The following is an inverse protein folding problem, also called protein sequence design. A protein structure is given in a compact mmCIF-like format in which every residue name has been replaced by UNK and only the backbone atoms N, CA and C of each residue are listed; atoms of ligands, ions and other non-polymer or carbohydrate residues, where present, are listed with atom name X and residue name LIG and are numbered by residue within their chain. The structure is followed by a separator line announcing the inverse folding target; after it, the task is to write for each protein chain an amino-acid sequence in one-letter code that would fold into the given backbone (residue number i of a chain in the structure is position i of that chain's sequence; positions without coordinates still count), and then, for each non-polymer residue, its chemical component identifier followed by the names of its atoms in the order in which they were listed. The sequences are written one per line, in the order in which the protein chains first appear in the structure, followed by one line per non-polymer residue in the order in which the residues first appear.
data_IF_483972566282
#
_entry.id   IF_483972566282
#
_cell.length_a   1.000
_cell.length_b   1.000
_cell.length_c   1.000
_cell.angle_alpha   90.00
_cell.angle_beta   90.00
_cell.angle_gamma   90.00
#
_symmetry.space_group_name_H-M   'P 1'
#
loop_
_entity.id
_entity.type
_entity.pdbx_description
1 polymer ?
#
# COMPACT_ATOMS: atom_id res chain seq x y z
N UNK A 1 -25.79 -31.58 -46.26
CA UNK A 1 -25.84 -30.30 -45.78
C UNK A 1 -24.78 -29.87 -45.14
N UNK A 2 -23.88 -28.96 -44.78
CA UNK A 2 -22.81 -28.79 -43.49
C UNK A 2 -23.89 -27.47 -43.25
N UNK A 3 -24.02 -27.57 -41.70
CA UNK A 3 -24.23 -26.33 -41.01
C UNK A 3 -23.31 -25.97 -40.14
N UNK A 4 -22.99 -25.11 -40.76
CA UNK A 4 -21.68 -23.67 -40.35
C UNK A 4 -22.35 -23.74 -39.05
N UNK A 5 -21.56 -24.36 -37.83
CA UNK A 5 -21.83 -24.13 -36.57
C UNK A 5 -21.39 -22.41 -36.52
N UNK A 6 -22.51 -21.47 -36.10
CA UNK A 6 -21.97 -19.90 -36.02
C UNK A 6 -21.03 -19.96 -34.39
N UNK A 7 -19.90 -19.55 -34.44
CA UNK A 7 -19.13 -19.65 -33.55
C UNK A 7 -19.96 -18.38 -32.84
N UNK A 8 -19.85 -18.79 -31.36
CA UNK A 8 -20.53 -18.35 -30.07
C UNK A 8 -19.49 -16.98 -29.54
N UNK A 9 -19.89 -16.05 -29.35
CA UNK A 9 -18.73 -14.85 -28.75
C UNK A 9 -18.17 -15.74 -27.24
N UNK A 10 -18.85 -16.74 -26.74
CA UNK A 10 -18.11 -16.85 -25.63
C UNK A 10 -17.26 -18.30 -26.10
N UNK A 11 -17.24 -18.57 -27.05
CA UNK A 11 -15.82 -19.73 -27.84
C UNK A 11 -14.67 -18.53 -27.92
N UNK A 12 -14.56 -17.63 -28.22
CA UNK A 12 -13.87 -16.69 -28.73
C UNK A 12 -13.40 -15.52 -27.42
N UNK A 13 -13.81 -15.47 -26.88
CA UNK A 13 -14.18 -14.04 -25.99
C UNK A 13 -14.02 -15.25 -24.50
N UNK A 14 -12.82 -15.30 -23.70
CA UNK A 14 -12.38 -15.46 -21.96
C UNK A 14 -12.33 -14.71 -21.20
N UNK A 15 -13.12 -14.54 -19.99
CA UNK A 15 -12.94 -13.34 -19.00
C UNK A 15 -12.14 -13.93 -18.58
N UNK A 16 -10.75 -13.14 -18.53
CA UNK A 16 -9.24 -13.70 -17.50
C UNK A 16 -9.92 -13.53 -16.20
N UNK A 17 -9.88 -14.94 -15.56
CA UNK A 17 -10.56 -15.04 -13.90
C UNK A 17 -9.83 -14.17 -12.86
N UNK A 18 -8.54 -13.31 -13.39
CA UNK A 18 -7.96 -12.75 -12.56
C UNK A 18 -8.84 -11.21 -12.17
N UNK A 19 -9.71 -10.77 -13.04
CA UNK A 19 -10.67 -9.54 -12.90
C UNK A 19 -11.88 -10.19 -11.75
N UNK A 20 -11.87 -10.95 -11.34
CA UNK A 20 -13.15 -11.21 -10.26
C UNK A 20 -12.33 -11.34 -8.69
N UNK A 21 -10.85 -11.64 -8.92
CA UNK A 21 -10.18 -11.62 -7.61
C UNK A 21 -10.27 -10.25 -6.87
N UNK A 22 -10.49 -9.92 -6.08
CA UNK A 22 -10.04 -8.77 -5.02
C UNK A 22 -8.87 -9.05 -4.83
N UNK A 23 -8.19 -7.52 -4.68
CA UNK A 23 -6.82 -7.74 -4.18
C UNK A 23 -6.97 -7.07 -2.64
N UNK A 24 -5.82 -7.28 -2.26
CA UNK A 24 -5.57 -7.02 -0.65
C UNK A 24 -4.29 -6.93 -0.61
N UNK A 25 -3.87 -5.62 0.11
CA UNK A 25 -2.37 -4.64 -0.22
C UNK A 25 -1.43 -5.44 0.64
N UNK A 26 -2.05 -5.99 1.71
CA UNK A 26 -1.50 -6.75 3.10
C UNK A 26 -0.93 -8.15 2.53
N UNK A 27 -1.55 -8.98 1.47
CA UNK A 27 -1.52 -9.97 1.19
C UNK A 27 -1.01 -10.35 -0.20
N UNK A 28 -0.72 -9.26 -1.09
CA UNK A 28 -0.97 -9.14 -2.70
C UNK A 28 0.61 -8.82 -3.20
N UNK A 29 1.11 -7.83 -2.47
CA UNK A 29 2.12 -7.71 -2.49
C UNK A 29 3.62 -8.64 -2.45
N UNK A 30 4.55 -8.47 -3.32
CA UNK A 30 5.64 -9.86 -3.36
C UNK A 30 4.87 -10.76 -4.25
N UNK A 31 3.63 -10.87 -4.73
CA UNK A 31 2.89 -12.03 -6.08
C UNK A 31 3.22 -11.54 -7.13
N UNK A 32 3.64 -12.40 -7.70
CA UNK A 32 4.25 -11.86 -9.51
C UNK A 32 2.46 -11.99 -9.83
N UNK A 33 1.41 -13.26 -9.68
CA UNK A 33 0.26 -13.69 -9.79
C UNK A 33 -0.82 -12.42 -9.44
N UNK A 34 -0.83 -11.75 -8.43
CA UNK A 34 -1.09 -10.26 -8.21
C UNK A 34 -1.38 -9.39 -9.63
N UNK A 35 -0.28 -9.39 -10.44
CA UNK A 35 -0.23 -8.36 -11.33
C UNK A 35 -0.33 -8.97 -12.27
N UNK A 36 -0.83 -10.33 -12.70
CA UNK A 36 -1.66 -10.69 -14.09
C UNK A 36 -2.78 -10.44 -14.20
N UNK A 37 -3.05 -9.97 -15.03
CA UNK A 37 -4.62 -9.01 -15.70
C UNK A 37 -4.33 -7.68 -15.64
N UNK A 38 -3.41 -7.08 -14.45
CA UNK A 38 -3.70 -5.76 -14.59
C UNK A 38 -3.58 -4.70 -15.70
N UNK A 39 -4.14 -3.99 -15.63
CA UNK A 39 -4.28 -3.19 -17.20
C UNK A 39 -4.19 -1.94 -16.41
N UNK A 40 -3.08 -1.34 -16.55
CA UNK A 40 -2.66 0.32 -16.14
C UNK A 40 -3.07 1.34 -17.39
N UNK A 41 -4.68 1.72 -16.94
CA UNK A 41 -5.15 3.12 -17.13
C UNK A 41 -4.53 3.82 -17.45
N UNK A 42 -4.83 4.88 -18.03
CA UNK A 42 -4.00 6.28 -18.17
C UNK A 42 -4.33 6.98 -16.94
N UNK A 43 -5.47 7.00 -16.10
CA UNK A 43 -5.88 7.90 -15.10
C UNK A 43 -4.79 7.42 -13.56
N UNK A 44 -4.59 5.87 -13.71
CA UNK A 44 -3.37 5.28 -12.95
C UNK A 44 -2.42 5.57 -13.67
N UNK A 45 -1.81 5.73 -14.44
CA UNK A 45 -0.85 6.49 -14.96
C UNK A 45 -0.38 7.90 -14.44
N UNK A 46 -1.22 8.42 -14.95
CA UNK A 46 -0.92 10.17 -14.30
C UNK A 46 -0.95 10.37 -13.02
N UNK A 47 -1.53 9.48 -12.11
CA UNK A 47 -1.24 9.22 -10.36
C UNK A 47 0.07 8.97 -10.08
N UNK A 48 0.75 8.26 -11.12
CA UNK A 48 2.05 7.98 -10.55
C UNK A 48 2.67 9.11 -11.32
N UNK A 49 2.66 9.50 -12.23
CA UNK A 49 3.09 10.80 -12.92
C UNK A 49 3.31 12.40 -12.14
N UNK A 50 2.53 12.69 -11.71
CA UNK A 50 2.02 13.43 -10.48
C UNK A 50 3.00 13.16 -9.01
N UNK A 51 2.95 12.11 -8.74
CA UNK A 51 3.46 11.73 -7.64
C UNK A 51 5.09 11.45 -7.98
N UNK A 52 5.55 11.38 -9.21
CA UNK A 52 7.18 11.35 -9.32
C UNK A 52 7.25 12.99 -9.41
N UNK A 53 6.17 13.88 -10.18
CA UNK A 53 6.38 15.51 -10.20
C UNK A 53 6.62 16.25 -9.07
N UNK A 54 5.64 16.07 -7.93
CA UNK A 54 5.93 16.27 -6.54
C UNK A 54 7.08 15.79 -5.59
N UNK A 55 7.46 14.50 -5.78
CA UNK A 55 8.32 14.02 -5.26
C UNK A 55 9.77 14.47 -5.51
N UNK A 56 10.14 14.84 -6.31
CA UNK A 56 11.38 15.23 -7.09
C UNK A 56 11.43 17.15 -7.46
N UNK A 57 9.81 17.65 -6.87
CA UNK A 57 10.09 19.51 -7.29
C UNK A 57 9.62 19.78 -5.78
N UNK A 58 9.02 18.72 -4.98
CA UNK A 58 8.67 19.39 -3.11
C UNK A 58 9.75 18.32 -2.55
N UNK A 59 9.21 18.84 -1.21
CA UNK A 59 9.23 18.32 0.43
C UNK A 59 7.80 16.94 0.37
N UNK A 60 6.90 17.23 -0.60
CA UNK A 60 5.73 15.89 -0.28
C UNK A 60 6.27 14.58 -0.61
N UNK A 61 5.64 14.22 0.60
CA UNK A 61 5.71 12.48 0.90
C UNK A 61 4.61 11.63 1.16
N UNK A 62 3.30 12.41 1.76
CA UNK A 62 2.51 11.67 1.58
C UNK A 62 1.50 12.44 0.64
N UNK A 63 0.30 10.69 -0.01
CA UNK A 63 -0.31 10.95 -0.65
C UNK A 63 -1.61 10.05 -0.69
N UNK A 64 -2.91 10.69 -0.83
CA UNK A 64 -4.13 10.21 -0.49
C UNK A 64 -4.84 9.66 -1.87
N UNK A 65 -4.48 8.49 -2.18
CA UNK A 65 -5.55 8.07 -3.59
C UNK A 65 -6.93 8.03 -3.02
N UNK A 66 -7.90 8.76 -4.03
CA UNK A 66 -9.18 8.55 -3.48
C UNK A 66 -10.04 8.02 -4.99
N UNK A 67 -11.10 7.44 -5.40
CA UNK A 67 -11.87 7.10 -6.15
C UNK A 67 -12.53 6.28 -5.81
N UNK A 68 -13.84 5.51 -6.79
CA UNK A 68 -14.55 4.57 -6.11
C UNK A 68 -14.03 2.97 -5.86
N UNK A 69 -15.03 2.36 -5.70
CA UNK A 69 -15.07 1.05 -5.22
C UNK A 69 -14.45 0.39 -6.78
N UNK A 70 -13.54 -0.98 -6.56
CA UNK A 70 -13.45 -1.22 -7.93
C UNK A 70 -12.82 -0.23 -9.50
N UNK A 71 -12.25 1.04 -8.37
CA UNK A 71 -11.16 1.77 -9.41
C UNK A 71 -9.80 1.56 -9.74
N UNK A 72 -9.76 0.25 -9.19
CA UNK A 72 -8.01 -0.23 -9.21
C UNK A 72 -7.36 0.55 -8.54
N UNK A 73 -7.51 1.13 -7.21
CA UNK A 73 -6.73 2.25 -6.37
C UNK A 73 -5.60 1.32 -5.58
N UNK A 74 -6.57 0.02 -5.14
CA UNK A 74 -5.59 -1.24 -4.30
C UNK A 74 -4.63 -2.02 -5.14
N UNK A 75 -5.03 -2.39 -6.74
CA UNK A 75 -4.36 -2.99 -7.76
C UNK A 75 -3.21 -1.84 -7.74
N UNK A 76 -3.30 -0.50 -8.16
CA UNK A 76 -1.98 0.21 -8.44
C UNK A 76 -0.90 0.29 -7.45
N UNK A 77 -1.59 0.26 -6.24
CA UNK A 77 -0.62 0.43 -4.63
C UNK A 77 0.19 -1.27 -5.09
N UNK A 78 -0.40 -2.61 -5.29
CA UNK A 78 0.47 -3.39 -4.96
C UNK A 78 1.21 -3.52 -6.56
N UNK A 79 0.98 -2.84 -7.55
CA UNK A 79 1.84 -2.16 -9.03
C UNK A 79 2.88 -1.75 -8.44
N UNK A 80 2.39 -0.63 -7.99
CA UNK A 80 3.82 0.33 -7.33
C UNK A 80 4.91 -0.15 -6.56
N UNK A 81 4.43 -0.70 -5.54
CA UNK A 81 4.96 -1.46 -4.36
C UNK A 81 5.74 -2.23 -5.18
N UNK A 82 5.38 -3.60 -5.95
CA UNK A 82 5.61 -4.55 -6.34
C UNK A 82 7.09 -3.41 -7.59
N UNK A 83 6.95 -2.71 -8.07
CA UNK A 83 7.93 -2.05 -8.88
C UNK A 83 9.00 -1.30 -8.21
N UNK A 84 9.14 -1.11 -6.91
CA UNK A 84 9.83 -0.86 -5.87
C UNK A 84 10.54 -2.29 -5.46
N UNK A 85 9.55 -3.09 -4.81
CA UNK A 85 10.03 -4.28 -4.41
C UNK A 85 11.32 -5.06 -4.33
N UNK A 86 12.40 -5.34 -3.75
CA UNK A 86 13.53 -6.01 -3.48
C UNK A 86 13.63 -6.75 -4.86
N UNK A 87 12.38 -7.91 -4.84
CA UNK A 87 12.72 -9.23 -5.56
C UNK A 87 12.80 -8.67 -7.23
N UNK A 88 13.52 -8.89 -7.97
CA UNK A 88 14.06 -8.18 -9.43
C UNK A 88 13.27 -8.36 -10.69
N UNK A 89 12.31 -10.02 -10.12
CA UNK A 89 11.51 -10.64 -11.37
C UNK A 89 10.26 -9.73 -11.17
N UNK A 90 9.88 -9.66 -9.91
CA UNK A 90 8.61 -8.97 -9.51
C UNK A 90 8.76 -7.63 -10.01
N UNK A 91 9.93 -6.74 -9.59
CA UNK A 91 10.47 -5.81 -10.35
C UNK A 91 10.09 -5.29 -11.62
N UNK A 92 10.44 -6.15 -12.26
CA UNK A 92 10.58 -6.26 -13.37
C UNK A 92 9.41 -6.06 -14.30
N UNK A 93 8.91 -7.24 -13.68
CA UNK A 93 7.14 -7.12 -14.08
C UNK A 93 6.34 -6.00 -13.62
N UNK A 94 6.07 -5.52 -12.99
CA UNK A 94 5.83 -4.46 -12.23
C UNK A 94 5.80 -3.00 -13.32
N UNK A 95 7.10 -2.84 -13.60
CA UNK A 95 7.55 -1.47 -14.45
C UNK A 95 6.78 -1.73 -15.50
N UNK A 96 7.04 -3.24 -16.15
CA UNK A 96 6.56 -3.22 -17.52
C UNK A 96 4.86 -2.95 -17.31
N UNK A 97 3.99 -3.39 -16.28
CA UNK A 97 2.90 -3.49 -16.29
C UNK A 97 2.49 -1.76 -16.25
N UNK A 98 2.94 -1.03 -15.50
CA UNK A 98 2.62 0.13 -15.64
C UNK A 98 3.75 1.07 -16.30
N UNK A 99 3.92 0.85 -17.30
CA UNK A 99 4.54 1.03 -18.58
C UNK A 99 5.86 2.33 -17.93
N UNK A 100 6.90 1.99 -16.85
CA UNK A 100 8.13 2.82 -16.01
C UNK A 100 8.75 2.60 -16.90
N UNK A 101 9.23 1.93 -18.06
CA UNK A 101 10.51 1.38 -18.69
C UNK A 101 10.72 2.76 -19.68
N UNK A 102 9.85 3.57 -19.56
CA UNK A 102 9.63 4.88 -20.77
C UNK A 102 10.01 5.87 -20.00
N UNK A 103 9.66 6.31 -18.55
CA UNK A 103 9.29 7.03 -17.79
C UNK A 103 10.46 7.73 -16.90
N UNK A 104 12.01 8.28 -17.45
CA UNK A 104 13.08 8.80 -16.81
C UNK A 104 12.66 9.46 -15.24
N UNK A 105 11.45 10.31 -15.08
CA UNK A 105 11.31 11.08 -13.87
C UNK A 105 10.67 9.69 -12.58
N UNK A 106 10.26 8.60 -13.22
CA UNK A 106 10.33 7.39 -12.16
C UNK A 106 11.17 7.01 -11.61
N UNK A 107 12.48 6.88 -12.22
CA UNK A 107 13.67 6.67 -11.12
C UNK A 107 14.54 7.25 -10.65
N UNK A 108 14.24 8.50 -10.92
CA UNK A 108 14.46 10.07 -9.90
C UNK A 108 13.51 9.72 -9.00
N UNK A 109 12.42 9.95 -9.05
CA UNK A 109 11.35 9.82 -7.73
C UNK A 109 11.39 9.09 -6.67
N UNK A 110 11.77 7.93 -6.96
CA UNK A 110 11.80 6.34 -6.81
C UNK A 110 12.89 5.45 -7.10
N UNK A 111 14.31 6.01 -6.68
CA UNK A 111 15.55 5.81 -6.82
C UNK A 111 15.42 4.03 -6.40
N UNK A 112 15.66 3.28 -7.65
CA UNK A 112 15.87 1.61 -6.80
C UNK A 112 17.12 1.35 -7.15
N UNK A 113 18.17 0.45 -6.26
CA UNK A 113 19.00 -0.04 -5.96
C UNK A 113 18.79 -1.58 -5.44
N UNK A 114 18.77 -2.15 -4.33
CA UNK A 114 18.01 -3.13 -3.85
C UNK A 114 16.80 -3.29 -3.81
N UNK A 115 15.99 -2.37 -3.80
CA UNK A 115 14.74 -2.17 -3.41
C UNK A 115 14.17 -1.86 -1.79
N UNK A 116 12.86 -1.02 -2.01
CA UNK A 116 12.26 -0.52 -0.71
C UNK A 116 11.82 -1.05 0.30
N UNK A 117 11.84 -0.94 1.44
CA UNK A 117 11.36 -1.54 2.55
C UNK A 117 9.46 -1.25 1.86
N UNK A 118 8.71 -1.98 2.23
CA UNK A 118 7.22 -1.68 1.93
C UNK A 118 6.54 -2.31 3.25
N UNK A 119 6.16 -1.56 3.95
CA UNK A 119 5.15 -1.42 4.72
C UNK A 119 3.75 -1.49 4.28
N UNK A 120 3.17 -2.64 4.54
CA UNK A 120 1.54 -2.53 3.88
C UNK A 120 0.36 -2.46 5.10
N UNK A 121 -0.51 -1.78 5.13
CA UNK A 121 -1.55 -1.74 6.34
C UNK A 121 -2.36 -1.87 5.88
N UNK A 122 -3.53 -2.90 6.12
CA UNK A 122 -4.96 -2.76 5.73
C UNK A 122 -6.01 -2.07 6.81
N UNK A 123 -6.67 -1.25 6.81
CA UNK A 123 -7.10 -1.04 7.79
C UNK A 123 -8.54 -1.32 8.86
N UNK A 124 -8.32 -1.34 10.01
CA UNK A 124 -9.05 -2.10 10.73
C UNK A 124 -9.78 -1.33 11.92
N UNK A 125 -10.50 -2.23 12.72
CA UNK A 125 -11.40 -0.97 13.93
C UNK A 125 -10.24 -0.98 14.81
N UNK A 126 -9.68 -0.14 15.12
CA UNK A 126 -8.49 -0.12 16.00
C UNK A 126 -7.40 0.79 16.13
N UNK A 127 -6.03 0.73 16.56
CA UNK A 127 -4.80 1.78 16.92
C UNK A 127 -4.48 1.71 15.39
N UNK A 128 -4.15 2.56 14.62
CA UNK A 128 -3.26 2.74 13.37
C UNK A 128 -1.89 2.86 14.30
N UNK A 129 -1.51 3.35 15.02
CA UNK A 129 0.01 3.28 15.73
C UNK A 129 0.21 1.82 15.87
N UNK A 130 -0.48 0.89 16.41
CA UNK A 130 -0.25 -0.35 16.52
C UNK A 130 -0.56 -1.56 15.61
N UNK A 131 -1.29 -1.51 14.26
CA UNK A 131 -1.49 -1.57 12.67
C UNK A 131 -0.08 -1.45 12.14
N UNK A 132 0.26 -0.28 12.45
CA UNK A 132 1.66 0.06 11.64
C UNK A 132 2.86 -0.03 11.80
N UNK A 133 3.12 -0.35 13.54
CA UNK A 133 4.01 -0.95 14.04
C UNK A 133 4.36 -2.39 13.95
N UNK A 134 3.28 -2.73 13.77
CA UNK A 134 2.81 -4.27 13.56
C UNK A 134 3.74 -4.62 12.12
N UNK A 135 2.95 -4.13 11.23
CA UNK A 135 3.32 -4.16 9.75
C UNK A 135 5.15 -3.65 9.45
N UNK A 136 5.05 -2.64 10.52
CA UNK A 136 6.85 -2.37 10.12
C UNK A 136 7.53 -3.19 11.10
N UNK A 137 7.43 -3.93 11.94
CA UNK A 137 8.18 -4.97 12.00
C UNK A 137 7.71 -6.55 11.31
N UNK A 138 6.88 -6.78 10.95
CA UNK A 138 6.68 -7.61 9.23
C UNK A 138 7.66 -7.25 8.15
N UNK A 139 8.01 -6.25 8.27
CA UNK A 139 8.44 -5.94 7.00
C UNK A 139 10.03 -5.94 7.17
N UNK A 140 10.62 -6.09 8.51
CA UNK A 140 11.75 -6.11 9.02
C UNK A 140 12.06 -7.66 9.26
N UNK A 141 11.03 -8.46 8.64
CA UNK A 141 10.92 -10.12 9.12
C UNK A 141 11.48 -9.91 10.75
N UNK A 142 10.80 -9.63 11.61
CA UNK A 142 10.94 -9.74 12.96
C UNK A 142 9.54 -9.93 13.62
N UNK A 143 9.56 -10.42 14.74
CA UNK A 143 7.92 -11.02 15.45
C UNK A 143 7.84 -9.52 16.05
N UNK A 144 6.62 -9.24 15.98
CA UNK A 144 6.24 -7.95 17.37
C UNK A 144 5.92 -8.86 18.43
N UNK A 145 7.01 -7.61 19.74
CA UNK A 145 6.86 -8.17 21.10
C UNK A 145 5.46 -7.25 21.40
N UNK A 146 4.44 -7.86 22.18
CA UNK A 146 2.90 -7.99 22.69
C UNK A 146 3.34 -7.08 24.05
N UNK A 147 4.66 -6.44 24.58
CA UNK A 147 5.02 -5.88 25.73
C UNK A 147 5.34 -5.00 26.06
N UNK A 148 5.68 -4.34 24.75
CA UNK A 148 6.10 -2.58 24.80
C UNK A 148 5.22 -1.73 24.04
N UNK A 149 4.59 -0.56 25.00
CA UNK A 149 4.20 0.05 24.57
C UNK A 149 4.57 1.32 23.49
N UNK A 150 3.93 0.95 22.63
CA UNK A 150 4.27 1.76 21.19
C UNK A 150 3.68 3.15 21.32
N UNK A 151 4.38 4.36 20.86
CA UNK A 151 3.64 5.32 20.61
C UNK A 151 3.91 5.99 19.25
N UNK A 152 3.21 7.24 18.96
CA UNK A 152 3.30 7.33 17.55
C UNK A 152 4.72 8.11 17.39
N UNK A 153 5.44 8.84 18.25
CA UNK A 153 6.83 9.35 18.14
C UNK A 153 7.83 8.40 18.03
N UNK A 154 7.49 7.13 18.34
CA UNK A 154 8.78 6.07 18.36
C UNK A 154 8.23 5.59 17.18
N UNK A 155 7.42 5.36 16.65
CA UNK A 155 7.29 4.59 15.31
C UNK A 155 7.35 5.56 14.38
N UNK A 156 7.50 6.88 14.35
CA UNK A 156 8.03 7.79 13.41
C UNK A 156 8.99 7.93 13.33
N UNK A 157 10.12 7.65 14.48
CA UNK A 157 11.63 7.89 14.82
C UNK A 157 12.35 6.19 13.86
N UNK A 158 11.31 5.64 14.14
CA UNK A 158 11.63 3.61 14.01
C UNK A 158 11.64 3.88 11.98
N UNK A 159 10.82 4.71 11.88
CA UNK A 159 10.48 4.79 10.12
C UNK A 159 11.49 5.57 9.75
N UNK A 160 11.76 6.59 10.23
CA UNK A 160 12.79 7.53 9.96
C UNK A 160 14.20 7.09 9.69
N UNK A 161 14.45 5.98 11.09
CA UNK A 161 15.75 5.46 11.06
C UNK A 161 15.93 4.34 9.81
N UNK A 162 14.47 3.51 9.34
CA UNK A 162 14.72 2.84 8.39
C UNK A 162 15.16 3.53 6.85
N UNK A 163 14.48 4.54 6.69
CA UNK A 163 14.66 5.71 5.46
C UNK A 163 16.00 5.89 5.50
N UNK A 164 16.49 6.51 6.32
CA UNK A 164 18.73 6.85 6.18
C UNK A 164 19.19 5.90 6.35
N UNK A 165 18.89 4.65 6.82
CA UNK A 165 19.68 3.32 6.37
C UNK A 165 19.49 3.00 5.35
N UNK A 166 18.79 3.29 4.10
CA UNK A 166 18.31 2.91 2.45
C UNK A 166 18.61 4.63 1.49
N UNK A 167 19.81 4.82 1.46
CA UNK A 167 20.32 6.22 1.39
C UNK A 167 20.06 6.00 -0.48
N UNK A 168 19.94 4.83 -1.17
CA UNK A 168 19.64 4.85 -2.31
C UNK A 168 18.50 4.14 -3.04
N UNK A 169 17.32 3.45 -1.75
CA UNK A 169 16.04 3.30 -1.63
C UNK A 169 15.09 3.89 -0.58
N UNK A 170 14.09 3.68 -0.38
CA UNK A 170 13.39 3.86 0.72
C UNK A 170 12.56 3.52 1.41
N UNK A 171 11.86 3.67 2.40
CA UNK A 171 10.75 3.07 2.97
C UNK A 171 9.00 3.62 2.23
N UNK A 172 8.10 2.21 1.78
CA UNK A 172 6.94 2.91 1.18
C UNK A 172 5.89 2.37 2.20
N UNK A 173 5.28 3.36 2.75
CA UNK A 173 4.06 2.99 3.77
C UNK A 173 2.44 3.04 2.56
N UNK A 174 2.04 2.12 2.78
CA UNK A 174 0.39 1.65 1.76
C UNK A 174 -0.04 1.68 3.32
N UNK A 175 -1.22 2.47 3.40
CA UNK A 175 -2.49 1.94 3.96
C UNK A 175 -3.68 1.89 3.16
N UNK A 176 -3.59 1.04 3.23
CA UNK A 176 -5.45 0.99 2.25
C UNK A 176 -6.64 1.12 3.59
N UNK A 177 -7.89 1.06 3.00
CA UNK A 177 -8.77 1.68 3.74
C UNK A 177 -9.19 2.20 5.42
N UNK A 178 -7.91 3.34 4.96
CA UNK A 178 -7.78 4.12 6.16
C UNK A 178 -8.69 4.69 7.23
N UNK A 179 -10.30 4.92 6.46
CA UNK A 179 -11.03 5.53 6.89
C UNK A 179 -11.72 4.83 8.37
N UNK A 180 -11.56 3.16 8.19
CA UNK A 180 -11.90 2.14 9.32
C UNK A 180 -10.98 2.52 10.64
N UNK A 181 -9.45 3.16 10.66
CA UNK A 181 -9.19 3.76 12.10
C UNK A 181 -9.23 4.93 12.13
N UNK A 182 -9.83 5.75 11.42
CA UNK A 182 -10.26 7.34 11.21
C UNK A 182 -11.96 7.39 12.20
N UNK A 183 -12.45 6.20 11.66
CA UNK A 183 -13.56 6.11 12.36
C UNK A 183 -13.69 5.36 14.05
N UNK A 184 -12.74 4.33 13.92
CA UNK A 184 -12.49 3.74 15.36
C UNK A 184 -11.80 4.73 16.70
N UNK A 185 -10.94 6.26 15.71
CA UNK A 185 -10.51 7.07 16.63
C UNK A 185 -11.93 7.94 16.81
N UNK A 186 -12.30 8.49 15.94
CA UNK A 186 -13.64 9.27 16.12
C UNK A 186 -14.77 8.79 16.90
N UNK A 187 -14.90 7.14 17.38
CA UNK A 187 -15.44 6.21 18.14
C UNK A 187 -14.80 6.55 19.84
N UNK A 188 -13.69 6.94 20.24
CA UNK A 188 -13.23 7.07 20.95
C UNK A 188 -12.31 5.66 21.57
N UNK A 189 -12.09 4.66 20.90
CA UNK A 189 -11.40 3.38 21.43
C UNK A 189 -10.14 3.49 21.70
N UNK A 190 -9.64 5.01 22.11
CA UNK A 190 -8.63 5.65 23.20
C UNK A 190 -9.50 6.04 24.15
N UNK A 191 -9.87 5.87 24.18
CA UNK A 191 -11.18 5.82 25.65
C UNK A 191 -10.36 5.44 26.93
N UNK A 192 -8.61 5.56 26.88
CA UNK A 192 -8.48 5.48 28.45
C UNK A 192 -7.96 6.35 29.71
N UNK A 193 -8.97 7.07 29.42
CA UNK A 193 -8.72 8.42 30.87
C UNK A 193 -10.26 7.89 31.29
N UNK A 194 -10.78 7.67 32.39
CA UNK A 194 -11.67 7.61 33.48
C UNK A 194 -10.99 8.36 34.37
N UNK A 195 -11.00 9.68 34.17
CA UNK A 195 -10.92 10.59 35.33
C UNK A 195 -11.96 9.91 36.65
N UNK A 196 -11.57 9.27 37.22
CA UNK A 196 -11.71 9.00 38.87
C UNK A 196 -12.06 10.82 39.33
N UNK A 197 -13.11 11.09 39.17
CA UNK A 197 -13.70 12.64 40.04
C UNK A 197 -13.38 12.04 41.30
N UNK A 198 -12.79 12.21 42.20
CA UNK A 198 -12.86 11.84 43.91
C UNK A 198 -13.83 13.23 44.21
N UNK A 199 -14.74 12.49 44.44
CA UNK A 199 -15.48 14.12 45.61
C UNK A 199 -14.95 13.59 46.73
N UNK A 200 -14.44 14.71 46.99
CA UNK A 200 -13.92 15.10 48.49
C UNK A 200 -14.73 15.69 49.08
N UNK A 201 -15.44 14.56 50.02
CA UNK A 201 -16.43 15.10 50.91
C UNK A 201 -16.04 15.27 52.15
N UNK A 202 -15.45 16.36 52.90
CA UNK A 202 -15.16 16.48 53.96
C UNK A 202 -16.51 17.23 55.15
N UNK A 203 -16.67 16.51 56.69
CA UNK A 203 -17.40 16.80 56.85
C UNK A 203 -16.38 17.85 58.04
#
# INVERSE_FOLDING_TARGET
MNEKSEERLSDIVQISRQYQRSIRVDADIGRVDALSGYICHATAGSVVDVMCEQLSGTNQRCFTWTGPFGGGKSSLAVALASALHPDKNLRAKARQVLHLNSKPAFEIAFPVRKGWLVVPVVGRRGSVVAALHAALRQAEGRSVDGRSKVNSQTLIAELLDEAKSRPHDGVLVIVDEMGKFLEASALGAMSHRQLKVGTAGAA
#
